data_IF_141003109281
#
_entry.id   IF_141003109281
#
_cell.length_a   1.000
_cell.length_b   1.000
_cell.length_c   1.000
_cell.angle_alpha   90.00
_cell.angle_beta   90.00
_cell.angle_gamma   90.00
#
_symmetry.space_group_name_H-M   'P 1'
#
loop_
_entity.id
_entity.type
_entity.pdbx_description
1 polymer ?
#
# COMPACT_ATOMS: atom_id res chain seq x y z
N UNK A 1 15.56 -62.73 -5.17
CA UNK A 1 14.90 -62.04 -6.21
C UNK A 1 13.81 -60.85 -5.80
N UNK A 2 13.49 -61.35 -4.55
CA UNK A 2 12.08 -59.86 -3.85
C UNK A 2 13.10 -58.95 -2.87
N UNK A 3 13.98 -59.17 -2.53
CA UNK A 3 15.17 -58.06 -1.70
C UNK A 3 15.43 -57.69 -2.89
N UNK A 4 15.89 -57.60 -3.63
CA UNK A 4 15.89 -56.66 -4.94
C UNK A 4 14.92 -55.83 -5.63
N UNK A 5 13.82 -56.52 -5.82
CA UNK A 5 12.44 -55.59 -6.10
C UNK A 5 11.98 -54.27 -4.97
N UNK A 6 12.17 -55.23 -3.43
CA UNK A 6 11.90 -54.25 -2.35
C UNK A 6 12.96 -52.59 -2.52
N UNK A 7 14.05 -52.81 -2.43
CA UNK A 7 14.95 -51.97 -2.38
C UNK A 7 15.30 -51.24 -3.55
N UNK A 8 14.78 -51.69 -5.15
CA UNK A 8 14.10 -51.07 -6.00
C UNK A 8 12.79 -50.03 -5.54
N UNK A 9 11.74 -50.60 -5.35
CA UNK A 9 10.89 -49.83 -4.69
C UNK A 9 11.04 -48.89 -3.86
N UNK A 10 12.16 -48.87 -2.66
CA UNK A 10 12.40 -47.78 -1.81
C UNK A 10 13.25 -46.77 -2.22
N UNK A 11 14.00 -47.11 -3.30
CA UNK A 11 14.84 -45.98 -3.55
C UNK A 11 14.04 -45.43 -4.27
N UNK A 12 12.83 -45.90 -5.51
CA UNK A 12 12.01 -44.75 -6.37
C UNK A 12 11.29 -44.11 -5.20
N UNK A 13 10.91 -44.60 -3.94
CA UNK A 13 10.00 -44.11 -3.42
C UNK A 13 10.92 -42.82 -2.67
N UNK A 14 11.71 -42.81 -2.13
CA UNK A 14 13.15 -42.07 -1.58
C UNK A 14 13.21 -40.92 -2.86
N UNK A 15 13.64 -41.95 -3.86
CA UNK A 15 13.73 -40.18 -4.93
C UNK A 15 12.10 -39.40 -5.35
N UNK A 16 11.14 -39.70 -5.43
CA UNK A 16 9.33 -39.50 -5.09
C UNK A 16 9.68 -38.46 -3.88
N UNK A 17 9.98 -38.55 -2.54
CA UNK A 17 10.03 -38.32 -1.66
C UNK A 17 10.58 -36.93 -1.69
N UNK A 18 12.07 -36.91 -1.81
CA UNK A 18 12.91 -35.66 -2.20
C UNK A 18 12.36 -34.83 -3.31
N UNK A 19 12.13 -35.24 -4.22
CA UNK A 19 11.37 -34.97 -5.36
C UNK A 19 10.32 -33.47 -4.68
N UNK A 20 9.02 -34.21 -4.15
CA UNK A 20 8.17 -33.44 -3.73
C UNK A 20 8.30 -32.72 -2.48
N UNK A 21 9.12 -32.90 -1.88
CA UNK A 21 9.94 -32.23 -0.55
C UNK A 21 10.46 -30.40 -1.81
N UNK A 22 11.57 -31.10 -2.76
CA UNK A 22 12.14 -30.13 -3.08
C UNK A 22 11.09 -29.37 -3.83
N UNK A 23 10.12 -29.97 -4.87
CA UNK A 23 9.29 -28.46 -5.22
C UNK A 23 8.04 -28.06 -4.38
N UNK A 24 7.72 -28.59 -2.93
CA UNK A 24 7.25 -27.54 -2.01
C UNK A 24 8.39 -26.63 -1.59
N UNK A 25 9.64 -26.38 -1.07
CA UNK A 25 10.12 -25.90 -1.07
C UNK A 25 10.35 -25.21 -2.11
N UNK A 26 10.08 -25.21 -2.93
CA UNK A 26 9.95 -24.20 -4.44
C UNK A 26 8.61 -23.54 -4.39
N UNK A 27 7.56 -24.03 -3.93
CA UNK A 27 6.53 -23.41 -4.06
C UNK A 27 5.77 -22.09 -2.82
N UNK A 28 6.96 -23.24 -2.11
CA UNK A 28 6.61 -21.74 -0.53
C UNK A 28 7.68 -20.82 -1.09
N UNK A 29 9.07 -20.90 -1.76
CA UNK A 29 9.46 -19.48 -1.63
C UNK A 29 8.87 -18.62 -2.92
N UNK A 30 8.15 -19.41 -3.93
CA UNK A 30 7.60 -18.56 -4.93
C UNK A 30 5.94 -17.99 -3.78
N UNK A 31 5.83 -18.44 -3.44
CA UNK A 31 4.57 -17.94 -2.50
C UNK A 31 4.87 -16.71 -1.83
N UNK A 32 5.82 -16.96 -0.88
CA UNK A 32 6.79 -16.05 0.22
C UNK A 32 7.08 -14.33 -0.80
N UNK A 33 7.55 -14.67 -1.94
CA UNK A 33 7.93 -13.95 -2.57
C UNK A 33 6.50 -12.78 -3.22
N UNK A 34 5.80 -13.61 -3.84
CA UNK A 34 4.57 -13.05 -4.43
C UNK A 34 3.56 -12.39 -3.35
N UNK A 35 3.83 -12.62 -1.78
CA UNK A 35 3.20 -12.04 -1.15
C UNK A 35 4.05 -11.09 -0.63
N UNK A 36 5.20 -10.69 -0.63
CA UNK A 36 6.20 -9.36 -0.85
C UNK A 36 5.65 -8.59 -1.66
N UNK A 37 5.86 -9.29 -3.10
CA UNK A 37 4.92 -8.19 -4.31
C UNK A 37 3.56 -7.59 -4.04
N UNK A 38 2.74 -8.38 -3.51
CA UNK A 38 1.75 -8.11 -3.17
C UNK A 38 1.33 -6.91 -2.28
N UNK A 39 1.77 -6.95 -1.16
CA UNK A 39 2.58 -6.19 -0.20
C UNK A 39 3.08 -4.35 -0.59
N UNK A 40 3.96 -5.31 -2.03
CA UNK A 40 4.85 -3.72 -2.16
C UNK A 40 3.92 -3.33 -3.02
N UNK A 41 2.81 -3.81 -4.03
CA UNK A 41 1.79 -2.81 -4.86
C UNK A 41 1.13 -2.76 -3.62
N UNK A 42 0.39 -2.76 -2.96
CA UNK A 42 -0.68 -2.33 -2.16
C UNK A 42 0.09 -0.95 -1.17
N UNK A 43 1.28 -1.20 -0.68
CA UNK A 43 2.20 0.07 -0.11
C UNK A 43 2.34 0.90 -1.23
N UNK A 44 2.18 0.68 -2.45
CA UNK A 44 2.63 1.71 -3.99
C UNK A 44 1.29 2.32 -4.29
N UNK A 45 -0.14 1.76 -3.81
CA UNK A 45 -1.18 2.16 -4.82
C UNK A 45 -1.57 4.02 -3.88
N UNK A 46 -2.74 4.07 -4.33
CA UNK A 46 -3.07 5.36 -3.95
C UNK A 46 -3.42 5.51 -3.02
N UNK A 47 -3.98 4.64 -1.61
CA UNK A 47 -4.16 4.70 -0.29
C UNK A 47 -2.79 3.88 0.54
N UNK A 48 -1.56 3.99 -0.02
CA UNK A 48 -0.30 3.69 0.14
C UNK A 48 0.99 4.94 0.33
N UNK A 49 2.01 4.88 0.18
CA UNK A 49 3.06 6.03 0.06
C UNK A 49 2.56 7.27 -0.42
N UNK A 50 1.68 7.45 -1.32
CA UNK A 50 1.16 8.54 -2.27
C UNK A 50 0.27 9.30 -1.11
N UNK A 51 -0.60 8.84 -0.52
CA UNK A 51 -1.59 9.63 0.43
C UNK A 51 -0.69 9.55 1.64
N UNK A 52 0.09 9.00 2.17
CA UNK A 52 0.73 9.13 3.00
C UNK A 52 1.72 10.53 3.07
N UNK A 53 2.34 10.68 2.10
CA UNK A 53 3.52 11.78 1.57
C UNK A 53 2.31 12.78 1.60
N UNK A 54 1.29 12.32 1.02
CA UNK A 54 0.07 14.28 0.89
C UNK A 54 -0.05 14.19 2.27
N UNK A 55 -0.69 13.58 3.14
CA UNK A 55 -0.58 13.77 4.16
C UNK A 55 0.02 14.69 5.37
N UNK A 56 1.53 14.45 5.04
CA UNK A 56 2.59 14.85 5.81
C UNK A 56 3.16 16.37 5.10
N UNK A 57 2.68 16.21 3.75
CA UNK A 57 3.30 17.59 2.92
C UNK A 57 1.78 18.90 2.90
N UNK A 58 0.46 18.13 2.94
CA UNK A 58 -0.26 19.40 3.09
C UNK A 58 -0.85 20.36 3.73
N UNK A 59 -0.21 20.00 5.67
CA UNK A 59 0.07 21.44 6.34
C UNK A 59 0.59 22.04 6.14
N UNK A 60 1.70 21.81 5.80
CA UNK A 60 3.21 22.74 5.59
C UNK A 60 2.71 23.41 4.06
N UNK A 61 2.09 23.10 3.20
CA UNK A 61 1.83 23.30 1.83
C UNK A 61 0.92 24.76 2.18
N UNK A 62 -0.37 24.39 3.26
CA UNK A 62 -1.41 24.90 3.50
C UNK A 62 -0.87 26.22 4.02
N UNK A 63 -0.11 26.01 5.02
CA UNK A 63 0.55 27.24 6.17
C UNK A 63 1.34 27.84 4.99
N UNK A 64 2.30 27.84 4.15
CA UNK A 64 2.94 28.68 3.12
C UNK A 64 2.12 29.15 2.67
N UNK A 65 1.19 29.01 1.49
CA UNK A 65 -0.32 28.97 1.04
C UNK A 65 -0.74 30.36 2.22
N UNK A 66 -1.38 30.15 3.07
CA UNK A 66 -1.78 31.41 3.81
C UNK A 66 -1.04 32.35 4.35
N UNK A 67 0.14 32.25 4.60
CA UNK A 67 1.37 33.12 4.85
C UNK A 67 1.09 34.39 3.41
N UNK A 68 1.45 33.56 2.75
CA UNK A 68 1.19 34.63 1.37
C UNK A 68 0.11 35.12 1.44
N UNK A 69 -1.38 34.35 1.25
CA UNK A 69 -2.38 35.22 1.65
C UNK A 69 -2.87 36.31 2.23
N UNK A 70 -2.39 35.84 3.50
CA UNK A 70 -2.35 37.18 4.71
C UNK A 70 -1.41 38.46 4.08
N UNK A 71 -0.17 37.47 3.78
CA UNK A 71 0.41 39.59 3.25
C UNK A 71 0.07 40.18 1.99
N UNK A 72 -0.25 39.32 0.77
CA UNK A 72 -0.89 39.94 0.04
C UNK A 72 -2.49 40.68 0.21
N UNK A 73 -3.24 40.20 0.90
CA UNK A 73 -4.58 40.21 0.64
C UNK A 73 -5.08 40.42 1.99
N UNK A 74 -4.31 39.96 3.32
CA UNK A 74 -5.02 39.78 4.96
C UNK A 74 -5.88 38.31 4.63
N UNK A 75 -6.65 38.69 6.03
CA UNK A 75 -7.07 37.72 6.42
C UNK A 75 -8.44 37.19 5.20
N UNK A 76 -8.57 37.81 4.71
CA UNK A 76 -10.05 37.58 3.56
C UNK A 76 -10.11 35.80 3.02
N UNK A 77 -9.01 35.52 2.46
CA UNK A 77 -8.78 33.83 2.16
C UNK A 77 -8.08 33.34 3.08
N UNK A 78 -8.44 32.12 2.86
CA UNK A 78 -7.57 31.07 3.41
C UNK A 78 -7.89 29.28 2.67
N UNK A 79 -6.87 29.56 2.56
CA UNK A 79 -6.45 27.64 2.36
C UNK A 79 -6.53 26.67 3.41
N UNK A 80 -7.13 25.72 2.67
CA UNK A 80 -6.96 24.33 3.45
C UNK A 80 -7.19 22.96 2.67
N UNK A 81 -6.12 22.09 2.19
CA UNK A 81 -5.51 20.85 1.84
C UNK A 81 -6.35 19.67 2.53
N UNK A 82 -7.26 18.97 2.61
CA UNK A 82 -8.04 17.95 2.81
C UNK A 82 -7.37 16.56 2.21
N UNK A 83 -7.25 16.03 2.56
CA UNK A 83 -6.86 14.15 2.53
C UNK A 83 -8.08 13.34 3.02
N UNK A 84 -8.99 14.10 3.34
CA UNK A 84 -10.57 13.40 4.04
C UNK A 84 -11.61 14.10 3.32
N UNK A 85 -12.26 13.44 3.10
CA UNK A 85 -13.60 13.87 2.05
C UNK A 85 -15.08 13.84 2.70
N UNK A 86 -16.19 14.19 3.04
CA UNK A 86 -16.73 13.84 3.62
C UNK A 86 -17.60 13.50 2.33
N UNK A 87 -18.31 12.17 2.58
CA UNK A 87 -19.14 11.95 1.51
C UNK A 87 -20.81 12.41 1.71
N UNK A 88 -21.59 12.31 0.77
CA UNK A 88 -23.03 12.87 1.20
C UNK A 88 -23.79 11.94 2.11
N UNK A 89 -22.93 10.86 2.45
CA UNK A 89 -23.78 10.10 3.89
C UNK A 89 -23.29 10.71 4.98
N UNK A 90 -22.21 11.60 5.29
CA UNK A 90 -21.62 11.86 6.18
C UNK A 90 -20.14 10.69 6.55
N UNK A 91 -19.96 10.19 5.93
CA UNK A 91 -19.14 8.81 5.72
C UNK A 91 -17.52 9.87 5.71
N UNK A 92 -16.50 9.68 6.13
CA UNK A 92 -14.99 10.13 5.61
C UNK A 92 -14.69 9.00 5.19
N UNK A 93 -13.89 9.76 3.68
CA UNK A 93 -13.72 8.55 2.40
C UNK A 93 -12.35 9.40 2.54
N UNK A 94 -11.15 8.84 1.95
CA UNK A 94 -10.11 9.18 1.50
C UNK A 94 -10.73 10.01 0.27
N UNK A 95 -9.85 11.00 0.58
CA UNK A 95 -9.85 12.10 -1.03
C UNK A 95 -8.52 12.84 -1.03
N UNK A 96 -8.91 13.90 -1.48
CA UNK A 96 -8.39 15.06 -2.14
C UNK A 96 -8.58 16.33 -2.25
N UNK A 97 -9.24 17.26 -1.60
CA UNK A 97 -9.97 18.30 -1.68
C UNK A 97 -8.78 19.73 -1.09
N UNK A 98 -8.92 20.49 -1.91
CA UNK A 98 -8.02 22.12 -2.00
C UNK A 98 -9.21 23.07 -1.61
N UNK A 99 -9.81 23.24 -0.20
CA UNK A 99 -11.00 24.48 -0.10
C UNK A 99 -10.04 25.59 0.47
N UNK A 100 -10.92 26.66 -0.56
CA UNK A 100 -10.56 27.85 -0.37
C UNK A 100 -12.03 28.98 0.49
N UNK A 101 -11.62 29.07 1.66
CA UNK A 101 -12.94 29.89 2.25
C UNK A 101 -12.64 31.19 2.24
N UNK A 102 -13.53 32.44 1.50
CA UNK A 102 -14.04 33.62 2.26
C UNK A 102 -14.54 34.06 2.94
N UNK A 103 -13.74 34.96 3.54
CA UNK A 103 -14.28 35.14 4.87
C UNK A 103 -15.94 36.29 4.69
N UNK A 104 -15.59 37.19 3.51
CA UNK A 104 -17.48 37.83 2.62
C UNK A 104 -18.22 36.71 2.17
N UNK A 105 -18.45 35.68 2.26
CA UNK A 105 -19.24 34.39 1.26
C UNK A 105 -19.22 33.40 1.88
#
# INVERSE_FOLDING_TARGET
ADVHKRQAVEADRSRCEARRSALGAHVDRVQNRLADWLLFARCMSHDGLIALAIEDAGPALSGLANDLLLACYGARFTVAIRTQVETAKGEAREGFDIEVHDSES
#
